data_IF_934356314119
#
_entry.id   IF_934356314119
#
_cell.length_a   1.000
_cell.length_b   1.000
_cell.length_c   1.000
_cell.angle_alpha   90.00
_cell.angle_beta   90.00
_cell.angle_gamma   90.00
#
_symmetry.space_group_name_H-M   'P 1'
#
loop_
_entity.id
_entity.type
_entity.pdbx_description
1 polymer ?
#
# COMPACT_ATOMS: atom_id res chain seq x y z
N UNK A 1 -8.75 -23.89 32.81
CA UNK A 1 -7.62 -24.06 31.83
C UNK A 1 -7.40 -22.49 30.58
N UNK A 2 -6.99 -21.78 30.28
CA UNK A 2 -6.72 -21.38 29.55
C UNK A 2 -6.37 -22.17 28.21
N UNK A 3 -7.20 -21.67 26.56
CA UNK A 3 -6.85 -22.44 25.81
C UNK A 3 -6.11 -21.42 25.00
N UNK A 4 -5.13 -22.03 24.35
CA UNK A 4 -3.88 -21.24 23.73
C UNK A 4 -4.85 -21.61 22.01
N UNK A 5 -4.86 -20.39 22.03
CA UNK A 5 -5.28 -19.51 20.45
C UNK A 5 -3.79 -19.92 19.82
N UNK A 6 -3.74 -20.83 18.64
CA UNK A 6 -2.39 -20.95 18.08
C UNK A 6 -3.24 -19.71 16.79
N UNK A 7 -2.47 -18.41 17.33
CA UNK A 7 -2.04 -17.35 15.98
C UNK A 7 -0.96 -18.08 15.45
N UNK A 8 -1.14 -18.69 14.29
CA UNK A 8 0.48 -18.98 13.36
C UNK A 8 -0.36 -20.03 11.78
N UNK A 9 -0.93 -19.01 11.37
CA UNK A 9 -0.57 -19.36 10.17
C UNK A 9 -0.53 -18.08 9.15
N UNK A 10 0.90 -17.64 9.29
CA UNK A 10 1.35 -17.08 8.07
C UNK A 10 1.10 -17.70 6.48
N UNK A 11 -0.33 -17.43 5.79
CA UNK A 11 -0.39 -17.52 4.81
C UNK A 11 0.54 -16.99 3.65
N UNK A 12 2.07 -17.92 3.93
CA UNK A 12 2.76 -17.69 2.70
C UNK A 12 2.45 -19.13 1.57
N UNK A 13 1.34 -18.49 1.30
CA UNK A 13 1.02 -19.05 0.00
C UNK A 13 1.91 -18.89 -1.13
N UNK A 14 2.67 -19.82 -1.23
CA UNK A 14 3.91 -19.84 -2.66
C UNK A 14 3.02 -19.70 -3.54
N UNK A 15 2.50 -19.27 -4.24
CA UNK A 15 2.47 -18.78 -5.66
C UNK A 15 3.46 -19.48 -6.26
N UNK A 16 2.87 -20.57 -6.91
CA UNK A 16 4.36 -21.13 -7.30
C UNK A 16 4.81 -20.80 -8.67
N UNK A 17 5.65 -20.44 -8.81
CA UNK A 17 6.27 -19.17 -10.04
C UNK A 17 5.75 -17.87 -10.79
N UNK A 18 5.60 -17.20 -9.49
CA UNK A 18 5.12 -15.55 -9.85
C UNK A 18 6.19 -15.09 -8.71
N UNK A 19 6.37 -13.96 -9.24
CA UNK A 19 7.00 -12.75 -8.34
C UNK A 19 6.42 -12.30 -7.57
N UNK A 20 6.56 -12.32 -6.09
CA UNK A 20 5.18 -11.88 -4.85
C UNK A 20 5.58 -10.07 -5.19
N UNK A 21 4.54 -9.23 -5.11
CA UNK A 21 4.63 -8.05 -4.83
C UNK A 21 3.99 -7.51 -3.79
N UNK A 22 4.26 -6.53 -3.07
CA UNK A 22 2.85 -5.94 -2.31
C UNK A 22 2.23 -5.04 -3.17
N UNK A 23 0.98 -4.59 -3.30
CA UNK A 23 0.23 -3.62 -3.41
C UNK A 23 -0.77 -2.76 -2.26
N UNK A 24 -0.21 -1.25 -2.28
CA UNK A 24 -0.46 -0.38 -1.39
C UNK A 24 -1.98 0.33 -2.49
N UNK A 25 -3.23 0.46 -1.61
CA UNK A 25 -4.08 1.45 -2.15
C UNK A 25 -4.15 2.69 -1.06
N UNK A 26 -4.54 3.56 -1.76
CA UNK A 26 -4.44 4.73 -0.08
C UNK A 26 -5.00 6.17 -1.34
N UNK A 27 -5.49 6.71 -0.61
CA UNK A 27 -6.33 8.10 -1.41
C UNK A 27 -6.85 8.85 -0.61
N UNK A 28 -7.72 9.89 -0.64
CA UNK A 28 -8.43 10.93 -0.08
C UNK A 28 -10.25 10.73 -0.26
N UNK A 29 -10.99 10.49 0.18
CA UNK A 29 -12.58 10.66 0.39
C UNK A 29 -12.83 11.21 -1.12
N UNK A 30 -12.26 12.27 -1.15
CA UNK A 30 -13.19 13.35 -2.58
C UNK A 30 -11.93 13.31 -3.70
N UNK A 31 -11.14 12.07 -3.78
CA UNK A 31 -9.84 12.06 -5.15
C UNK A 31 -10.30 10.73 -5.28
N UNK A 32 -9.18 10.20 -6.47
CA UNK A 32 -8.83 9.25 -7.28
C UNK A 32 -8.32 8.34 -6.15
N UNK A 33 -8.12 6.99 -6.18
CA UNK A 33 -7.30 6.10 -5.85
C UNK A 33 -5.86 5.62 -6.38
N UNK A 34 -4.68 6.15 -5.59
CA UNK A 34 -3.34 5.92 -6.06
C UNK A 34 -2.86 3.83 -5.39
N UNK A 35 -2.52 3.24 -6.48
CA UNK A 35 -1.70 2.64 -6.01
C UNK A 35 -0.19 2.29 -5.96
N UNK A 36 0.29 2.44 -5.28
CA UNK A 36 1.51 2.15 -5.01
C UNK A 36 2.19 0.35 -4.78
N UNK A 37 2.96 0.11 -6.08
CA UNK A 37 3.59 -0.97 -6.03
C UNK A 37 5.10 -1.48 -5.71
N UNK A 38 5.29 -2.27 -4.53
CA UNK A 38 6.58 -2.45 -4.00
C UNK A 38 7.11 -3.94 -4.16
N UNK A 39 8.09 -4.62 -3.68
CA UNK A 39 8.41 -5.75 -3.87
C UNK A 39 8.59 -6.15 -2.12
N UNK A 40 8.84 -4.80 -1.22
CA UNK A 40 8.68 -5.06 0.30
C UNK A 40 7.81 -3.96 0.74
N UNK A 41 6.99 -3.94 2.25
CA UNK A 41 6.77 -3.05 2.33
C UNK A 41 7.45 -1.46 2.98
N UNK A 42 8.94 -2.42 2.61
CA UNK A 42 9.85 -1.52 3.64
C UNK A 42 11.12 -0.70 2.83
N UNK A 43 10.24 -1.04 1.33
CA UNK A 43 11.42 -0.84 -0.04
C UNK A 43 10.57 0.71 -0.61
N UNK A 44 10.85 1.35 -1.46
CA UNK A 44 10.18 2.95 -1.72
C UNK A 44 9.79 1.82 -3.25
N UNK A 45 8.29 2.92 -3.63
CA UNK A 45 7.47 2.31 -4.75
C UNK A 45 7.85 2.36 -5.87
N UNK A 46 7.69 1.51 -6.85
CA UNK A 46 8.53 0.91 -7.71
C UNK A 46 7.30 1.51 -8.68
N UNK A 47 6.45 1.92 -8.68
CA UNK A 47 5.06 1.79 -9.71
C UNK A 47 3.83 2.70 -8.77
N UNK A 48 3.84 4.06 -9.49
CA UNK A 48 2.90 4.83 -8.46
C UNK A 48 1.68 4.59 -9.73
N UNK A 49 0.84 4.37 -9.76
CA UNK A 49 -0.88 4.26 -10.21
C UNK A 49 -1.56 5.07 -10.21
N UNK A 50 -2.39 6.59 -10.21
CA UNK A 50 -3.29 6.60 -10.14
C UNK A 50 -4.31 6.09 -11.03
N UNK A 51 -5.71 5.43 -10.23
CA UNK A 51 -6.76 4.78 -10.60
C UNK A 51 -8.01 6.05 -11.32
N UNK A 52 -8.44 5.87 -11.96
CA UNK A 52 -9.94 6.69 -12.34
C UNK A 52 -10.72 6.08 -11.75
N UNK A 53 -11.10 5.34 -10.71
CA UNK A 53 -11.94 5.06 -9.66
C UNK A 53 -11.74 5.93 -8.28
N UNK A 54 -13.38 6.93 -7.88
CA UNK A 54 -12.81 7.24 -6.84
C UNK A 54 -12.64 6.82 -5.47
N UNK A 55 -12.08 7.26 -4.62
CA UNK A 55 -11.68 6.24 -3.64
C UNK A 55 -13.24 5.97 -2.70
N UNK A 56 -13.91 7.29 -2.66
CA UNK A 56 -15.66 6.56 -1.58
C UNK A 56 -16.31 5.96 -2.47
N UNK A 57 -16.24 5.75 -3.73
CA UNK A 57 -16.84 4.79 -4.90
C UNK A 57 -16.29 3.84 -4.36
N UNK A 58 -15.14 3.07 -4.36
CA UNK A 58 -14.26 1.97 -4.48
C UNK A 58 -14.39 2.13 -2.88
N UNK A 59 -14.11 2.28 -1.92
CA UNK A 59 -14.85 2.14 -0.33
C UNK A 59 -16.22 1.30 -0.17
N UNK A 60 -17.17 2.08 -1.12
CA UNK A 60 -18.46 1.66 -1.01
C UNK A 60 -18.55 0.48 -1.72
N UNK A 61 -17.92 0.07 -2.80
CA UNK A 61 -18.17 -0.85 -3.23
C UNK A 61 -17.31 -2.51 -2.32
N UNK A 62 -16.35 -1.99 -1.97
CA UNK A 62 -15.53 -2.84 -0.62
C UNK A 62 -17.01 -3.33 0.48
N UNK A 63 -17.46 -2.52 1.15
CA UNK A 63 -18.39 -2.23 1.84
C UNK A 63 -19.62 -3.23 1.32
N UNK A 64 -19.74 -3.37 -0.09
CA UNK A 64 -20.67 -4.62 -0.58
C UNK A 64 -20.33 -5.57 -0.91
N UNK A 65 -18.96 -5.85 -0.98
CA UNK A 65 -18.09 -6.95 -1.12
C UNK A 65 -16.96 -7.01 -1.87
N UNK A 66 -16.09 -8.28 -2.12
CA UNK A 66 -15.22 -8.43 -2.73
C UNK A 66 -15.34 -7.49 -4.09
N UNK A 67 -14.24 -6.66 -4.02
CA UNK A 67 -14.14 -5.74 -5.31
C UNK A 67 -12.29 -6.48 -6.39
N UNK A 68 -12.62 -6.79 -7.64
CA UNK A 68 -11.67 -7.55 -8.34
C UNK A 68 -11.27 -6.54 -9.02
N UNK A 69 -10.26 -5.86 -9.26
CA UNK A 69 -9.13 -4.44 -9.89
C UNK A 69 -8.37 -5.71 -10.85
N UNK A 70 -8.35 -5.53 -12.23
CA UNK A 70 -7.95 -6.07 -13.23
C UNK A 70 -6.88 -4.55 -14.29
N UNK A 71 -5.52 -4.86 -14.79
CA UNK A 71 -4.96 -4.09 -15.09
C UNK A 71 -4.52 -4.26 -16.20
N UNK A 72 -4.85 -3.42 -17.37
CA UNK A 72 -3.89 -4.02 -18.68
C UNK A 72 -3.82 -3.27 -19.51
N UNK A 73 -2.60 -3.76 -20.34
CA UNK A 73 -1.21 -2.98 -21.23
C UNK A 73 -1.23 -3.56 -22.71
N UNK A 74 -1.57 -2.32 -23.38
CA UNK A 74 -0.92 -3.23 -24.59
C UNK A 74 0.45 -3.25 -25.11
N UNK A 75 1.61 -4.11 -24.77
CA UNK A 75 2.69 -4.14 -25.22
C UNK A 75 2.50 -4.92 -26.56
N UNK A 76 3.68 -3.29 -27.19
CA UNK A 76 3.91 -3.49 -28.49
C UNK A 76 5.12 -4.37 -28.35
N UNK A 77 5.19 -5.89 -29.35
CA UNK A 77 6.46 -6.30 -29.27
C UNK A 77 7.79 -5.81 -29.84
N UNK A 78 7.53 -4.85 -30.50
CA UNK A 78 8.86 -3.84 -31.33
C UNK A 78 9.24 -3.02 -29.99
N UNK A 79 8.85 -2.88 -29.10
CA UNK A 79 9.34 -1.54 -27.61
C UNK A 79 9.45 -2.77 -26.89
N UNK A 80 10.50 -2.47 -26.28
CA UNK A 80 11.21 -3.59 -25.41
C UNK A 80 10.53 -2.57 -23.94
N UNK A 81 9.72 -2.23 -24.03
CA UNK A 81 9.00 -1.38 -23.14
C UNK A 81 9.43 -2.42 -21.48
N UNK A 82 9.55 -2.22 -20.25
CA UNK A 82 9.53 -3.24 -19.18
C UNK A 82 8.09 -2.44 -18.75
N UNK A 83 7.28 -3.50 -18.45
CA UNK A 83 5.77 -3.22 -17.45
C UNK A 83 5.57 -2.39 -16.65
N UNK A 84 6.60 -2.25 -15.39
CA UNK A 84 6.95 -0.76 -14.75
C UNK A 84 6.91 0.24 -15.35
N UNK A 85 7.31 0.87 -16.97
CA UNK A 85 7.34 1.84 -17.62
C UNK A 85 5.97 2.07 -18.21
N UNK A 86 5.27 0.98 -18.43
CA UNK A 86 3.94 1.50 -19.02
C UNK A 86 3.07 2.73 -18.51
N UNK A 87 3.18 3.36 -19.41
CA UNK A 87 2.53 5.13 -19.04
C UNK A 87 1.10 5.13 -18.54
N UNK A 88 0.63 3.78 -19.06
CA UNK A 88 -0.94 4.24 -19.12
C UNK A 88 -1.87 2.62 -19.20
N UNK A 89 -2.82 2.35 -18.57
CA UNK A 89 -3.23 0.76 -18.10
C UNK A 89 -4.42 1.38 -18.82
N UNK A 90 -5.04 -0.15 -19.12
CA UNK A 90 -6.78 -0.28 -18.58
C UNK A 90 -7.26 -0.32 -17.65
N UNK A 91 -8.10 -0.35 -17.11
CA UNK A 91 -8.83 -0.79 -15.58
C UNK A 91 -9.91 -1.04 -16.16
N UNK A 92 -9.80 -2.65 -15.14
CA UNK A 92 -11.46 -3.27 -15.52
C UNK A 92 -11.38 -2.92 -13.66
N UNK A 93 -13.14 -3.24 -13.42
CA UNK A 93 -13.38 -3.33 -12.00
C UNK A 93 -14.37 -4.36 -12.16
N UNK A 94 -14.12 -5.86 -11.49
CA UNK A 94 -15.49 -6.75 -11.87
C UNK A 94 -15.47 -7.44 -12.92
N UNK A 95 -14.51 -7.07 -14.05
CA UNK A 95 -15.20 -7.65 -15.24
C UNK A 95 -15.39 -6.51 -16.18
N UNK A 96 -15.49 -5.28 -15.21
CA UNK A 96 -16.28 -4.22 -16.63
C UNK A 96 -14.79 -3.30 -16.75
N UNK A 97 -14.93 -3.04 -17.78
CA UNK A 97 -13.92 -1.67 -17.72
C UNK A 97 -14.39 -0.32 -17.54
N UNK A 98 -13.99 0.28 -16.54
CA UNK A 98 -14.13 1.10 -15.87
C UNK A 98 -13.33 2.44 -15.95
N UNK A 99 -12.39 1.99 -16.73
CA UNK A 99 -11.50 3.75 -17.09
C UNK A 99 -10.43 3.25 -17.05
N UNK A 100 -9.09 4.07 -16.80
CA UNK A 100 -7.51 4.10 -16.81
C UNK A 100 -6.93 4.30 -15.87
N UNK A 101 -5.72 3.53 -15.60
CA UNK A 101 -4.85 3.73 -14.42
C UNK A 101 -3.60 5.03 -15.35
N UNK A 102 -3.16 5.87 -15.34
CA UNK A 102 -1.93 6.24 -15.08
C UNK A 102 -0.72 6.47 -14.36
N UNK A 103 0.32 5.53 -14.85
CA UNK A 103 1.72 5.96 -14.04
C UNK A 103 2.15 7.27 -13.86
N UNK A 104 2.31 7.46 -12.46
CA UNK A 104 3.06 8.61 -12.01
C UNK A 104 3.94 8.47 -11.33
N UNK A 105 5.13 9.67 -10.91
CA UNK A 105 6.03 9.74 -10.61
C UNK A 105 5.51 9.44 -8.41
N UNK A 106 6.12 9.22 -7.91
CA UNK A 106 5.67 8.95 -6.53
C UNK A 106 6.36 10.47 -5.91
N UNK A 107 5.26 10.91 -5.01
CA UNK A 107 5.19 12.51 -4.34
C UNK A 107 5.76 11.93 -3.17
N UNK A 108 6.17 13.27 -2.33
CA UNK A 108 6.62 13.04 -0.81
C UNK A 108 5.33 12.72 0.22
N UNK A 109 4.21 12.91 -0.31
CA UNK A 109 3.06 12.54 0.46
C UNK A 109 2.55 11.25 0.41
N UNK A 110 3.49 10.69 -0.89
CA UNK A 110 3.29 8.94 -0.78
C UNK A 110 4.10 8.35 -0.24
N UNK A 111 5.35 9.16 0.07
CA UNK A 111 6.42 8.35 0.65
C UNK A 111 6.06 8.29 2.02
N UNK A 112 5.41 9.50 2.64
CA UNK A 112 4.86 9.47 4.03
C UNK A 112 3.90 8.40 3.76
N UNK A 113 3.28 8.30 3.63
CA UNK A 113 1.50 7.43 3.32
C UNK A 113 2.65 6.05 3.70
N UNK A 114 3.57 5.77 2.84
CA UNK A 114 4.62 4.29 2.69
C UNK A 114 5.15 4.26 4.09
N UNK A 115 5.51 5.48 4.61
CA UNK A 115 6.48 5.35 6.11
C UNK A 115 4.92 4.99 7.11
N UNK A 116 3.79 5.30 7.32
CA UNK A 116 2.97 5.52 7.81
C UNK A 116 2.63 4.28 8.13
N UNK A 117 2.45 3.30 6.84
CA UNK A 117 2.01 2.19 6.68
C UNK A 117 2.65 1.01 6.95
N UNK A 118 4.08 1.42 7.03
CA UNK A 118 5.21 0.92 7.28
C UNK A 118 5.38 0.27 8.90
N UNK A 119 5.02 1.70 9.45
CA UNK A 119 4.98 1.75 10.92
C UNK A 119 3.60 0.47 11.86
N UNK A 120 2.59 0.92 10.74
CA UNK A 120 1.75 0.11 11.35
C UNK A 120 1.52 -1.25 11.15
N UNK A 121 1.86 -1.75 9.98
CA UNK A 121 2.60 -2.86 9.49
C UNK A 121 3.08 -3.74 10.23
N UNK A 122 4.14 -3.14 11.24
CA UNK A 122 4.77 -3.90 12.33
C UNK A 122 4.46 -3.62 13.76
N UNK A 123 3.14 -3.88 13.81
CA UNK A 123 2.13 -4.08 14.92
C UNK A 123 2.34 -2.90 15.93
N UNK A 124 1.93 -2.88 16.84
CA UNK A 124 1.32 -1.96 18.06
C UNK A 124 2.20 -2.04 18.83
N UNK A 125 4.07 -1.93 18.77
CA UNK A 125 4.71 -2.01 19.89
C UNK A 125 6.00 -0.57 19.71
N UNK A 126 6.17 0.21 18.97
CA UNK A 126 7.08 1.27 19.10
C UNK A 126 6.44 2.62 18.67
N UNK A 127 6.03 3.02 18.94
CA UNK A 127 5.95 4.85 19.13
C UNK A 127 7.25 4.72 20.26
N UNK A 128 8.05 5.58 19.76
CA UNK A 128 9.33 6.09 20.36
C UNK A 128 8.57 7.30 21.45
N UNK A 129 8.49 6.59 22.56
CA UNK A 129 8.02 7.95 23.53
C UNK A 129 9.34 8.96 23.31
N UNK A 130 9.05 9.99 23.26
CA UNK A 130 9.70 10.98 23.00
C UNK A 130 10.58 10.94 24.70
N UNK A 131 11.69 10.75 24.55
CA UNK A 131 12.73 11.09 25.79
C UNK A 131 12.55 12.39 26.48
N UNK A 132 11.91 12.85 27.92
CA UNK A 132 11.77 13.97 28.10
C UNK A 132 12.96 13.83 29.15
N UNK A 133 13.55 14.88 29.12
CA UNK A 133 14.67 15.27 29.99
C UNK A 133 14.84 15.26 31.41
N UNK A 134 14.88 14.27 32.15
CA UNK A 134 14.86 14.15 33.60
C UNK A 134 15.67 15.50 34.22
N UNK A 135 14.66 16.14 34.91
CA UNK A 135 15.78 17.38 35.36
C UNK A 135 15.71 16.68 36.66
N UNK A 136 17.18 17.26 37.17
CA UNK A 136 18.08 16.73 38.27
C UNK A 136 17.06 17.48 39.32
N UNK A 137 16.46 17.00 40.53
CA UNK A 137 16.03 17.48 41.79
C UNK A 137 17.31 17.97 42.54
N UNK A 138 17.40 19.46 42.94
CA UNK A 138 18.40 19.76 43.76
C UNK A 138 18.69 19.13 45.01
N UNK A 139 19.28 18.72 45.64
CA UNK A 139 19.49 18.22 47.03
C UNK A 139 20.03 19.34 47.72
N UNK A 140 19.40 20.14 48.72
CA UNK A 140 20.07 20.69 49.81
C UNK A 140 19.95 19.41 50.57
N UNK A 141 21.18 20.33 51.40
CA UNK A 141 21.65 19.34 53.00
C UNK A 141 23.27 20.08 53.26
N UNK A 142 22.78 21.48 53.90
CA UNK A 142 23.18 21.40 55.13
C UNK A 142 24.72 21.56 55.53
#
# INVERSE_FOLDING_TARGET
MPVSIHTNRMHEGHIHGGKQMTGTLFGHRKSRVNLAIQENPRCLPMLVLELSIQTGKLLQDMGLGLVRIALECEKNPSEKIKLIDEPIWTMYCNGRKVGYAVKREPTDDDLKVMQTLHAVSMGRECCPEKAAPSGKRRRRES
#
